data_IF_794396659671
#
_entry.id   IF_794396659671
#
_cell.length_a   1.000
_cell.length_b   1.000
_cell.length_c   1.000
_cell.angle_alpha   90.00
_cell.angle_beta   90.00
_cell.angle_gamma   90.00
#
_symmetry.space_group_name_H-M   'P 1'
#
loop_
_entity.id
_entity.type
_entity.pdbx_description
1 polymer ?
#
# COMPACT_ATOMS: atom_id res chain seq x y z
N UNK A 1 -11.21 -10.35 -18.99
CA UNK A 1 -9.49 -10.19 -17.54
C UNK A 1 -9.74 -9.24 -17.05
N UNK A 2 -10.06 -9.78 -15.61
CA UNK A 2 -9.87 -8.41 -14.82
C UNK A 2 -8.82 -7.42 -14.72
N UNK A 3 -8.02 -7.63 -15.59
CA UNK A 3 -6.85 -6.45 -15.29
C UNK A 3 -6.04 -6.73 -14.70
N UNK A 4 -5.74 -8.15 -14.09
CA UNK A 4 -4.65 -8.19 -12.74
C UNK A 4 -3.60 -8.43 -13.38
N UNK A 5 -2.19 -7.74 -13.00
CA UNK A 5 -1.21 -8.63 -13.18
C UNK A 5 -0.31 -9.73 -12.96
N UNK A 6 -0.71 -10.14 -14.41
CA UNK A 6 -0.27 -11.96 -14.25
C UNK A 6 0.52 -12.73 -14.54
N UNK A 7 1.79 -13.38 -14.29
CA UNK A 7 2.98 -13.77 -15.03
C UNK A 7 2.30 -13.97 -16.14
N UNK A 8 3.41 -14.17 -16.97
CA UNK A 8 3.37 -14.68 -18.12
C UNK A 8 3.51 -16.16 -18.31
N UNK A 9 4.53 -16.58 -17.28
CA UNK A 9 5.22 -17.32 -17.17
C UNK A 9 5.81 -17.97 -15.33
N UNK A 10 6.25 -19.23 -15.04
CA UNK A 10 6.46 -19.76 -13.88
C UNK A 10 7.52 -19.01 -13.46
N UNK A 11 8.27 -18.36 -14.18
CA UNK A 11 9.78 -17.83 -13.41
C UNK A 11 9.26 -16.47 -13.98
N UNK A 12 8.66 -15.37 -14.45
CA UNK A 12 8.67 -14.26 -15.05
C UNK A 12 8.69 -13.27 -13.06
N UNK A 13 8.24 -13.91 -12.19
CA UNK A 13 8.26 -12.75 -11.50
C UNK A 13 9.84 -13.27 -10.64
N UNK A 14 10.46 -14.20 -11.00
CA UNK A 14 11.34 -14.43 -10.41
C UNK A 14 12.61 -13.57 -11.18
N UNK A 15 12.25 -13.68 -12.57
CA UNK A 15 13.36 -12.69 -13.28
C UNK A 15 13.43 -10.95 -12.89
N UNK A 16 12.15 -10.98 -13.01
CA UNK A 16 11.48 -9.73 -12.44
C UNK A 16 12.21 -9.39 -10.84
N UNK A 17 12.37 -10.16 -10.18
CA UNK A 17 13.05 -10.28 -8.76
C UNK A 17 13.94 -10.05 -8.90
N UNK A 18 14.92 -10.56 -9.51
CA UNK A 18 16.39 -10.27 -9.96
C UNK A 18 16.72 -9.06 -10.29
N UNK A 19 16.03 -8.50 -11.74
CA UNK A 19 16.63 -7.36 -12.26
C UNK A 19 16.13 -6.08 -11.36
N UNK A 20 14.91 -6.20 -10.18
CA UNK A 20 14.70 -5.08 -9.05
C UNK A 20 15.85 -5.04 -8.30
N UNK A 21 16.42 -6.28 -7.61
CA UNK A 21 17.68 -6.33 -7.40
C UNK A 21 18.79 -5.81 -7.25
N UNK A 22 19.44 -6.44 -8.68
CA UNK A 22 20.45 -6.40 -9.39
C UNK A 22 20.89 -4.59 -10.58
N UNK A 23 19.70 -4.42 -11.28
CA UNK A 23 19.97 -3.23 -11.53
C UNK A 23 19.62 -1.83 -10.87
N UNK A 24 20.86 -1.24 -11.18
CA UNK A 24 20.82 -0.32 -10.49
C UNK A 24 19.46 1.09 -10.83
N UNK A 25 19.30 1.17 -9.83
CA UNK A 25 18.44 2.82 -10.07
C UNK A 25 17.04 1.83 -10.31
N UNK A 26 17.08 0.73 -10.44
CA UNK A 26 15.32 0.53 -11.23
C UNK A 26 14.07 0.33 -10.41
N UNK A 27 14.47 -0.26 -9.26
CA UNK A 27 13.53 0.35 -7.98
C UNK A 27 13.10 1.02 -7.95
N UNK A 28 14.00 2.58 -7.70
CA UNK A 28 14.07 4.21 -7.38
C UNK A 28 13.07 4.08 -8.37
N UNK A 29 13.29 3.78 -10.05
CA UNK A 29 13.03 4.50 -10.74
C UNK A 29 11.49 3.99 -11.35
N UNK A 30 10.90 2.93 -10.88
CA UNK A 30 9.42 2.00 -10.69
C UNK A 30 8.80 2.82 -9.59
N UNK A 31 9.31 3.12 -8.81
CA UNK A 31 8.70 3.78 -7.56
C UNK A 31 8.35 4.96 -7.73
N UNK A 32 9.09 5.78 -8.23
CA UNK A 32 8.99 7.19 -9.28
C UNK A 32 7.94 7.62 -9.87
N UNK A 33 7.64 5.97 -10.53
CA UNK A 33 6.33 6.05 -11.76
C UNK A 33 5.38 5.85 -10.61
N UNK A 34 5.39 5.43 -9.76
CA UNK A 34 3.61 5.00 -9.33
C UNK A 34 3.04 6.04 -9.07
N UNK A 35 1.86 6.21 -9.39
CA UNK A 35 0.93 7.05 -9.37
C UNK A 35 -0.43 6.16 -8.60
N UNK A 36 -1.21 6.76 -7.74
CA UNK A 36 -2.05 6.50 -7.11
C UNK A 36 -3.52 7.38 -7.38
N UNK A 37 -4.99 7.19 -7.73
CA UNK A 37 -5.87 8.03 -8.09
C UNK A 37 -6.53 8.70 -6.56
N UNK A 38 -6.74 10.17 -6.18
CA UNK A 38 -7.05 10.24 -4.96
C UNK A 38 -8.39 11.65 -5.67
N UNK A 39 -9.61 11.03 -5.35
CA UNK A 39 -11.03 11.69 -4.94
C UNK A 39 -11.00 12.51 -3.36
N UNK A 40 -11.27 13.35 -4.10
CA UNK A 40 -11.23 14.96 -2.93
C UNK A 40 -12.92 15.21 -2.57
N UNK A 41 -13.11 15.25 -1.58
CA UNK A 41 -14.09 15.86 -1.18
C UNK A 41 -15.27 15.14 -1.28
N UNK A 42 -14.99 13.09 -0.62
CA UNK A 42 -16.39 12.43 -1.63
C UNK A 42 -17.04 12.29 -0.53
N UNK A 43 -18.69 11.49 -0.70
CA UNK A 43 -19.22 10.69 0.53
C UNK A 43 -19.13 9.74 0.19
N UNK A 44 -18.88 8.92 0.85
CA UNK A 44 -18.41 7.76 0.87
C UNK A 44 -19.80 6.58 1.09
N UNK A 45 -20.33 6.92 2.22
CA UNK A 45 -22.09 6.45 2.47
C UNK A 45 -23.51 7.22 2.67
N UNK A 46 -24.15 6.97 1.86
CA UNK A 46 -25.51 7.93 2.13
C UNK A 46 -26.25 6.55 3.27
N UNK A 47 -26.83 7.32 4.12
CA UNK A 47 -26.69 9.08 4.16
C UNK A 47 -25.97 9.55 4.97
N UNK A 48 -24.83 9.14 5.55
CA UNK A 48 -23.52 9.91 5.68
C UNK A 48 -23.27 11.05 4.96
N UNK A 49 -23.31 12.62 5.47
CA UNK A 49 -22.92 13.50 4.18
C UNK A 49 -21.56 13.69 4.61
N UNK A 50 -20.46 13.38 5.55
CA UNK A 50 -19.16 13.58 6.02
C UNK A 50 -18.62 12.82 4.59
N UNK A 51 -17.54 14.00 4.65
CA UNK A 51 -16.77 13.71 3.44
C UNK A 51 -15.15 13.55 3.50
N UNK A 52 -14.38 12.53 2.68
CA UNK A 52 -13.39 12.55 3.18
C UNK A 52 -12.45 12.31 1.87
N UNK A 53 -11.25 12.28 1.70
CA UNK A 53 -10.46 12.18 0.55
C UNK A 53 -10.33 10.60 0.60
N UNK A 54 -10.37 10.31 -0.31
CA UNK A 54 -9.74 8.22 -0.61
C UNK A 54 -8.93 8.38 -1.97
N UNK A 55 -8.04 7.96 -1.43
CA UNK A 55 -6.37 7.43 -2.05
C UNK A 55 -6.88 6.10 -2.85
N UNK A 56 -7.23 5.51 -3.84
CA UNK A 56 -7.03 4.46 -5.08
C UNK A 56 -5.70 4.37 -4.95
N UNK A 57 -5.64 2.76 -4.26
CA UNK A 57 -4.28 2.22 -4.51
C UNK A 57 -4.03 0.87 -4.86
N UNK A 58 -3.06 0.01 -5.34
CA UNK A 58 -3.97 -1.42 -5.71
C UNK A 58 -2.58 -1.90 -5.16
N UNK A 59 -2.74 -3.79 -4.83
CA UNK A 59 -1.79 -4.42 -4.73
C UNK A 59 -1.38 -5.30 -5.54
N UNK A 60 0.07 -6.02 -5.47
CA UNK A 60 -0.19 -7.38 -6.48
C UNK A 60 -0.94 -8.66 -5.93
N UNK A 61 -1.39 -9.54 -7.05
CA UNK A 61 -2.51 -10.40 -6.96
C UNK A 61 -1.63 -11.84 -6.78
N UNK A 62 -0.41 -11.60 -6.01
CA UNK A 62 0.10 -13.07 -5.18
C UNK A 62 -0.15 -14.34 -4.84
N UNK A 63 -1.62 -14.52 -4.43
CA UNK A 63 -1.96 -15.62 -4.55
C UNK A 63 -3.19 -16.38 -6.15
N UNK A 64 -3.54 -15.32 -6.61
CA UNK A 64 -3.83 -15.85 -8.18
C UNK A 64 -3.02 -16.37 -8.89
N UNK A 65 -1.48 -16.47 -8.64
CA UNK A 65 -0.65 -16.86 -9.66
C UNK A 65 0.03 -18.43 -8.83
N UNK A 66 -0.92 -19.85 -9.51
CA UNK A 66 -0.06 -21.11 -8.80
C UNK A 66 0.71 -21.24 -9.06
N UNK A 67 1.06 -21.06 -10.00
CA UNK A 67 2.43 -21.02 -10.88
C UNK A 67 3.95 -20.75 -10.31
N UNK A 68 4.13 -19.85 -9.44
CA UNK A 68 4.99 -18.47 -9.31
C UNK A 68 4.85 -18.92 -7.80
N UNK A 69 6.00 -18.74 -6.73
CA UNK A 69 6.28 -18.82 -5.87
C UNK A 69 6.03 -17.67 -5.26
N UNK A 70 5.58 -17.43 -3.75
CA UNK A 70 5.10 -15.90 -3.50
C UNK A 70 6.80 -15.33 -2.74
N UNK A 71 7.42 -15.55 -2.61
CA UNK A 71 8.56 -14.99 -2.41
C UNK A 71 9.60 -14.21 -3.37
N UNK A 72 9.37 -14.80 -4.53
CA UNK A 72 9.52 -14.22 -5.99
C UNK A 72 9.06 -12.91 -6.83
N UNK A 73 7.82 -13.21 -5.82
CA UNK A 73 6.98 -11.60 -5.61
C UNK A 73 7.39 -10.67 -4.97
N UNK A 74 8.59 -11.00 -3.65
CA UNK A 74 8.53 -10.04 -2.69
C UNK A 74 8.82 -8.63 -3.01
N UNK A 75 10.36 -8.75 -3.59
CA UNK A 75 10.66 -7.22 -4.22
C UNK A 75 9.52 -6.29 -4.76
N UNK A 76 8.45 -6.62 -5.73
CA UNK A 76 7.45 -5.92 -6.41
C UNK A 76 6.98 -5.79 -5.83
N UNK A 77 6.18 -6.79 -4.69
CA UNK A 77 5.47 -6.57 -3.75
C UNK A 77 5.61 -6.13 -3.17
N UNK A 78 6.81 -5.14 -2.42
CA UNK A 78 7.33 -4.43 -1.26
C UNK A 78 7.16 -3.06 -2.10
N UNK A 79 7.83 -3.13 -3.18
CA UNK A 79 7.77 -1.62 -4.02
C UNK A 79 6.42 -1.10 -4.09
N UNK A 80 5.59 -1.67 -4.71
CA UNK A 80 3.79 -1.36 -4.82
C UNK A 80 3.37 -0.96 -3.24
N UNK A 81 3.45 -1.43 -2.34
CA UNK A 81 3.16 -1.69 -1.01
C UNK A 81 3.34 0.04 -0.39
N UNK A 82 4.82 -0.09 -0.75
CA UNK A 82 5.66 1.23 -0.21
C UNK A 82 4.78 2.43 -0.63
N UNK A 83 5.01 2.46 -2.64
CA UNK A 83 4.30 3.44 -3.05
C UNK A 83 3.17 3.83 -2.82
N UNK A 84 1.94 2.95 -2.16
CA UNK A 84 0.73 3.35 -1.95
C UNK A 84 0.77 3.36 -0.91
N UNK A 85 0.82 2.84 0.06
CA UNK A 85 1.01 4.02 1.92
C UNK A 85 1.84 5.40 1.41
N UNK A 86 2.94 5.18 1.08
CA UNK A 86 3.64 6.89 0.84
C UNK A 86 3.04 7.76 0.28
N UNK A 87 2.01 7.08 -0.93
CA UNK A 87 1.70 8.18 -1.57
C UNK A 87 -0.06 8.20 -0.62
N UNK A 88 -0.11 7.53 -0.12
CA UNK A 88 -1.45 7.62 0.72
C UNK A 88 -1.44 8.90 1.62
N UNK A 89 -0.33 8.90 2.44
CA UNK A 89 0.21 9.52 3.55
C UNK A 89 0.68 11.00 3.31
N UNK A 90 1.68 10.78 1.80
CA UNK A 90 1.77 12.52 1.24
C UNK A 90 0.28 13.00 1.38
N UNK A 91 -0.86 12.61 0.48
CA UNK A 91 -1.85 13.10 0.00
C UNK A 91 -2.31 13.73 1.36
N UNK A 92 -2.54 13.07 2.70
CA UNK A 92 -2.99 13.31 3.76
C UNK A 92 -2.10 14.71 4.76
N UNK A 93 -0.80 13.96 4.22
CA UNK A 93 -0.09 15.38 4.71
C UNK A 93 -0.40 16.53 4.05
N UNK A 94 -0.72 16.53 2.75
CA UNK A 94 -0.80 17.57 1.89
C UNK A 94 -2.13 18.48 2.68
N UNK A 95 -3.04 17.95 2.63
CA UNK A 95 -4.44 18.01 3.30
C UNK A 95 -4.09 18.39 4.67
N UNK A 96 -3.69 18.33 5.56
CA UNK A 96 -3.19 19.02 6.50
C UNK A 96 -3.02 19.73 6.54
N UNK A 97 -1.68 20.25 5.55
CA UNK A 97 -0.92 21.47 5.39
C UNK A 97 -2.31 22.32 4.82
N UNK A 98 -2.96 22.20 3.82
CA UNK A 98 -4.05 23.00 3.13
C UNK A 98 -5.42 23.48 4.12
N UNK A 99 -5.48 22.84 5.56
CA UNK A 99 -6.46 22.76 6.55
C UNK A 99 -5.75 23.34 7.50
N UNK A 100 -4.20 23.73 7.41
CA UNK A 100 -3.60 24.01 8.70
C UNK A 100 -4.17 23.35 10.34
N UNK A 101 -4.43 22.15 10.26
CA UNK A 101 -4.77 20.80 11.20
C UNK A 101 -4.41 19.87 11.12
N UNK A 102 -4.59 18.81 11.98
CA UNK A 102 -4.22 17.55 12.03
C UNK A 102 -5.32 17.14 11.32
N UNK A 103 -5.05 15.58 10.73
CA UNK A 103 -5.80 15.12 9.75
C UNK A 103 -5.83 13.68 9.95
N UNK A 104 -6.49 12.98 9.96
CA UNK A 104 -6.87 11.74 10.62
C UNK A 104 -6.67 10.88 8.85
N UNK A 105 -5.95 9.75 9.04
CA UNK A 105 -5.79 8.85 7.97
C UNK A 105 -6.43 7.39 8.62
N UNK A 106 -7.19 6.88 7.40
CA UNK A 106 -7.67 5.39 7.63
C UNK A 106 -6.62 4.62 6.98
N UNK A 107 -5.86 3.83 7.38
CA UNK A 107 -5.48 2.69 6.53
C UNK A 107 -5.67 1.37 6.72
N UNK A 108 -5.85 0.33 5.53
CA UNK A 108 -6.66 -0.95 5.45
C UNK A 108 -5.08 -1.56 5.23
N UNK A 109 -5.26 -3.11 5.63
CA UNK A 109 -4.01 -4.16 5.05
C UNK A 109 -4.25 -3.80 3.45
N UNK A 110 -4.08 -3.26 2.84
CA UNK A 110 -3.58 -3.15 1.73
C UNK A 110 -3.24 -4.58 0.99
N UNK A 111 -3.76 -5.28 -0.14
CA UNK A 111 -3.33 -6.71 -0.49
C UNK A 111 -3.71 -7.69 0.59
N UNK A 112 -3.43 -7.59 1.61
CA UNK A 112 -3.36 -8.90 2.58
C UNK A 112 -4.49 -9.93 2.53
N UNK A 113 -5.62 -9.57 1.77
CA UNK A 113 -6.79 -10.37 1.44
C UNK A 113 -6.59 -11.45 0.54
N UNK A 114 -7.66 -11.38 -0.10
CA UNK A 114 -7.65 -12.12 -1.53
C UNK A 114 -6.37 -12.02 -2.20
N UNK A 115 -5.63 -11.40 -2.29
CA UNK A 115 -4.50 -11.19 -3.19
C UNK A 115 -3.21 -11.72 -2.31
N UNK A 116 -3.27 -12.26 -0.96
CA UNK A 116 -2.24 -12.55 -0.50
C UNK A 116 -1.21 -12.41 -0.37
N UNK A 117 -0.89 -10.82 -0.67
CA UNK A 117 0.46 -10.40 -0.23
C UNK A 117 0.66 -10.41 1.56
N UNK A 118 2.04 -10.51 1.78
CA UNK A 118 2.37 -11.22 3.55
C UNK A 118 2.29 -9.90 3.97
N UNK A 119 1.70 -10.18 5.51
CA UNK A 119 1.40 -9.40 6.52
C UNK A 119 3.15 -8.64 6.87
N UNK A 120 4.07 -9.36 6.93
CA UNK A 120 5.47 -8.55 7.00
C UNK A 120 5.58 -8.14 5.99
N UNK A 121 5.27 -7.75 4.49
CA UNK A 121 5.61 -6.70 3.40
C UNK A 121 4.74 -5.23 3.71
N UNK A 122 3.68 -5.67 4.61
CA UNK A 122 2.41 -4.73 4.45
C UNK A 122 3.04 -4.13 5.76
N UNK A 123 3.03 -4.78 7.21
CA UNK A 123 3.64 -4.07 8.13
C UNK A 123 4.91 -3.06 7.79
N UNK A 124 5.92 -3.65 7.12
CA UNK A 124 7.12 -2.85 6.79
C UNK A 124 6.70 -1.58 6.24
N UNK A 125 6.27 -1.83 4.91
CA UNK A 125 5.54 -0.81 4.21
C UNK A 125 5.18 0.58 4.61
N UNK A 126 3.84 0.19 5.87
CA UNK A 126 3.16 1.11 6.82
C UNK A 126 4.47 1.79 7.31
N UNK A 127 5.34 1.10 8.10
CA UNK A 127 6.35 1.65 8.96
C UNK A 127 7.13 2.53 8.30
N UNK A 128 7.75 2.24 7.69
CA UNK A 128 8.33 3.07 6.25
C UNK A 128 8.02 4.40 6.18
N UNK A 129 6.68 4.18 5.78
CA UNK A 129 5.65 5.28 5.29
C UNK A 129 5.41 6.37 6.46
N UNK A 130 5.08 5.51 7.77
CA UNK A 130 5.12 6.39 9.33
C UNK A 130 6.50 7.04 9.65
N UNK A 131 7.93 6.22 9.56
CA UNK A 131 8.89 6.97 9.87
C UNK A 131 9.35 8.03 8.76
N UNK A 132 9.25 7.93 7.31
CA UNK A 132 9.30 9.13 6.55
C UNK A 132 8.31 10.31 7.04
N UNK A 133 7.44 10.03 7.21
CA UNK A 133 6.06 11.34 7.50
C UNK A 133 6.07 11.56 8.99
N UNK A 134 7.03 11.08 10.07
CA UNK A 134 7.02 11.25 11.17
C UNK A 134 6.21 12.53 11.86
N UNK A 135 7.01 13.68 11.30
CA UNK A 135 6.90 14.95 11.44
C UNK A 135 5.35 15.73 11.12
N UNK A 136 4.82 14.94 10.41
CA UNK A 136 3.28 15.76 9.88
C UNK A 136 2.59 15.71 10.86
N UNK A 137 1.56 16.50 10.99
CA UNK A 137 0.31 16.38 11.69
C UNK A 137 -0.74 15.64 11.44
N UNK A 138 -0.63 13.77 11.31
CA UNK A 138 -1.47 12.94 11.39
C UNK A 138 -2.10 12.51 12.54
N UNK A 139 -3.20 11.62 12.62
CA UNK A 139 -3.89 10.57 13.16
C UNK A 139 -3.81 9.78 11.95
N UNK A 140 -2.66 8.31 12.48
CA UNK A 140 -3.07 7.15 11.52
C UNK A 140 -3.24 5.79 12.25
N UNK A 141 -5.15 5.74 11.96
CA UNK A 141 -5.54 4.62 12.24
C UNK A 141 -5.63 3.53 11.31
N UNK A 142 -4.98 1.84 11.79
CA UNK A 142 -5.16 0.96 10.94
C UNK A 142 -6.65 0.26 11.38
N UNK A 143 -7.21 0.64 10.24
CA UNK A 143 -8.84 -0.37 10.39
C UNK A 143 -8.68 -1.64 9.37
N UNK A 144 -9.39 -2.79 10.15
CA UNK A 144 -9.82 -4.11 9.50
C UNK A 144 -11.20 -4.25 9.61
N UNK A 145 -11.42 -5.46 8.65
CA UNK A 145 -13.07 -5.97 9.14
C UNK A 145 -13.08 -7.24 9.73
N UNK A 146 -13.57 -7.15 10.76
CA UNK A 146 -13.99 -7.96 11.58
C UNK A 146 -14.00 -7.83 13.13
N UNK A 147 -13.95 -8.43 14.03
CA UNK A 147 -13.80 -8.12 15.68
C UNK A 147 -12.13 -8.76 16.09
N UNK A 148 -11.32 -9.39 15.37
CA UNK A 148 -9.82 -9.73 16.10
C UNK A 148 -9.32 -8.98 15.03
N UNK A 149 -7.99 -8.51 15.42
CA UNK A 149 -6.45 -7.43 15.22
C UNK A 149 -5.82 -9.24 15.32
N UNK A 150 -5.13 -9.57 13.86
CA UNK A 150 -4.06 -10.51 13.89
C UNK A 150 -3.01 -10.06 14.81
N UNK A 151 -2.29 -10.91 15.88
CA UNK A 151 -0.98 -10.21 16.15
C UNK A 151 -0.35 -9.80 15.61
N UNK A 152 0.33 -10.12 14.04
CA UNK A 152 0.87 -9.75 13.57
C UNK A 152 1.52 -7.83 13.13
N UNK A 153 -0.23 -7.46 13.44
CA UNK A 153 -0.48 -5.62 13.20
C UNK A 153 -0.17 -5.32 14.54
N UNK A 154 0.08 -5.86 15.95
CA UNK A 154 0.43 -5.26 17.04
C UNK A 154 1.71 -4.15 17.40
N UNK A 155 2.64 -4.88 16.27
CA UNK A 155 4.31 -3.71 15.77
C UNK A 155 3.90 -2.84 15.36
N UNK A 156 2.62 -2.05 14.16
CA UNK A 156 2.04 -1.30 13.08
C UNK A 156 2.98 0.16 14.44
N UNK A 157 3.75 1.45 13.82
CA UNK A 157 4.22 2.74 14.11
C UNK A 157 4.57 2.70 15.60
N UNK A 158 5.07 1.12 15.78
CA UNK A 158 5.61 0.99 17.18
C UNK A 158 7.34 1.75 17.07
#
# INVERSE_FOLDING_TARGET
>A
QNGYALPCDTQAMRRLSERLQREDGLAERALSALRVAVHWETQVKPPQTHRVAQVFASALPVAYSKSTRSADWEPFARLVLNGAYEATICAARYLAAQRGSRVTVFLTSLGGGAFGNRHEWIVDAVNHSLATHRDAPLDVVLVHYGTIVPKEWSSVGK
#
